data_IF_704849889937
#
_entry.id   IF_704849889937
#
_cell.length_a   1.000
_cell.length_b   1.000
_cell.length_c   1.000
_cell.angle_alpha   90.00
_cell.angle_beta   90.00
_cell.angle_gamma   90.00
#
_symmetry.space_group_name_H-M   'P 1'
#
loop_
_entity.id
_entity.type
_entity.pdbx_description
1 polymer ?
#
# COMPACT_ATOMS: atom_id res chain seq x y z
N UNK A 1 20.74 -0.59 17.07
CA UNK A 1 19.52 0.14 15.92
C UNK A 1 17.95 -0.32 15.36
N UNK A 2 17.10 -0.16 16.07
CA UNK A 2 15.93 -0.81 15.68
C UNK A 2 15.56 -1.13 14.56
N UNK A 3 15.07 -2.17 14.07
CA UNK A 3 15.41 -2.33 12.40
C UNK A 3 14.42 -3.37 12.38
N UNK A 4 13.81 -2.98 11.47
CA UNK A 4 12.59 -3.64 10.72
C UNK A 4 13.22 -4.34 9.20
N UNK A 5 12.68 -5.40 8.84
CA UNK A 5 13.09 -6.09 7.55
C UNK A 5 11.97 -6.81 7.05
N UNK A 6 11.16 -6.27 6.01
CA UNK A 6 9.94 -7.03 5.43
C UNK A 6 10.23 -7.75 4.56
N UNK A 7 9.92 -9.15 4.17
CA UNK A 7 10.23 -9.27 2.17
C UNK A 7 8.42 -10.11 2.59
N UNK A 8 7.86 -9.66 0.90
CA UNK A 8 6.50 -10.06 1.15
C UNK A 8 5.89 -10.41 -0.34
N UNK A 9 5.20 -11.11 -0.76
CA UNK A 9 4.54 -11.03 -2.02
C UNK A 9 3.04 -11.08 -2.15
N UNK A 10 2.47 -10.49 -2.71
CA UNK A 10 1.18 -10.20 -3.09
C UNK A 10 0.71 -10.74 -3.91
N UNK A 11 -0.36 -11.65 -4.38
CA UNK A 11 -1.52 -12.79 -5.50
C UNK A 11 -2.62 -11.43 -5.08
N UNK A 12 -2.01 -10.50 -6.40
CA UNK A 12 -3.36 -9.34 -7.00
C UNK A 12 -4.25 -10.01 -7.95
N UNK A 13 -5.96 -9.88 -8.01
CA UNK A 13 -6.75 -10.60 -8.74
C UNK A 13 -7.23 -8.91 -9.30
N UNK A 14 -7.71 -8.66 -10.70
CA UNK A 14 -7.95 -8.24 -11.46
C UNK A 14 -9.50 -8.65 -11.37
N UNK A 15 -10.19 -7.59 -9.92
CA UNK A 15 -11.76 -8.17 -10.02
C UNK A 15 -12.55 -7.08 -10.80
N UNK A 16 -12.22 -6.32 -11.83
CA UNK A 16 -13.51 -5.40 -12.48
C UNK A 16 -13.36 -6.34 -13.86
N UNK A 17 -14.89 -5.30 -14.65
CA UNK A 17 -15.11 -6.09 -15.82
C UNK A 17 -14.38 -5.48 -17.28
N UNK A 18 -13.17 -4.64 -17.01
CA UNK A 18 -12.53 -4.56 -17.60
C UNK A 18 -10.74 -4.68 -17.62
N UNK A 19 -10.12 -4.90 -18.89
CA UNK A 19 -8.83 -4.71 -18.80
C UNK A 19 -7.88 -4.11 -17.92
N UNK A 20 -6.82 -4.07 -17.16
CA UNK A 20 -6.03 -3.41 -16.42
C UNK A 20 -5.15 -2.98 -16.89
N UNK A 21 -4.39 -1.82 -17.42
CA UNK A 21 -3.20 -1.44 -17.97
C UNK A 21 -2.41 -1.13 -17.43
N UNK A 22 -2.44 -1.01 -16.19
CA UNK A 22 -1.35 -0.18 -15.31
C UNK A 22 -1.87 -0.28 -13.52
N UNK A 23 -1.39 -0.63 -12.60
CA UNK A 23 -1.08 -0.44 -11.39
C UNK A 23 -0.34 0.26 -10.99
N UNK A 24 -0.80 0.71 -9.57
CA UNK A 24 -0.24 2.51 -8.78
C UNK A 24 -0.05 1.73 -7.54
N UNK A 25 1.52 1.92 -7.29
CA UNK A 25 1.65 1.57 -5.89
C UNK A 25 2.43 2.39 -5.05
N UNK A 26 2.06 2.70 -3.54
CA UNK A 26 2.51 3.26 -2.77
C UNK A 26 2.94 2.98 -1.17
N UNK A 27 3.86 3.73 -0.69
CA UNK A 27 4.61 2.80 0.59
C UNK A 27 4.60 4.20 1.60
N UNK A 28 4.89 4.23 2.77
CA UNK A 28 5.34 5.13 3.94
C UNK A 28 6.50 5.92 3.76
N UNK A 29 6.71 6.82 4.14
CA UNK A 29 7.46 7.66 3.69
C UNK A 29 8.93 7.39 4.31
N UNK A 30 8.61 6.66 5.91
CA UNK A 30 9.54 5.92 6.85
C UNK A 30 10.13 4.40 6.32
N UNK A 31 9.38 4.27 4.83
CA UNK A 31 9.78 3.11 4.52
C UNK A 31 10.46 3.09 3.21
N UNK A 32 11.88 2.69 3.41
CA UNK A 32 13.02 2.02 2.28
C UNK A 32 12.48 1.23 1.76
N UNK A 33 12.24 1.42 0.33
CA UNK A 33 11.54 0.35 -0.67
C UNK A 33 12.91 -0.46 -1.21
N UNK A 34 13.27 -1.38 -0.65
CA UNK A 34 14.34 -2.00 -1.16
C UNK A 34 14.50 -2.86 -2.92
N UNK A 35 13.21 -3.74 -2.96
CA UNK A 35 12.44 -3.79 -4.12
C UNK A 35 11.12 -4.10 -3.82
N UNK A 36 10.90 -3.19 -5.40
CA UNK A 36 9.53 -3.67 -5.79
C UNK A 36 9.58 -4.14 -7.42
N UNK A 37 8.73 -5.24 -7.51
CA UNK A 37 8.99 -6.11 -8.46
C UNK A 37 7.18 -6.37 -9.20
N UNK A 38 7.04 -6.21 -9.81
CA UNK A 38 5.17 -6.64 -10.50
C UNK A 38 5.35 -7.51 -11.97
N UNK A 39 5.01 -8.74 -11.73
CA UNK A 39 4.92 -9.70 -12.81
C UNK A 39 3.89 -9.23 -14.27
N UNK A 40 4.85 -9.11 -15.12
CA UNK A 40 3.99 -9.03 -16.36
C UNK A 40 4.35 -6.96 -16.38
N UNK A 41 4.92 -6.25 -15.33
CA UNK A 41 5.04 -4.75 -15.72
C UNK A 41 6.00 -4.33 -14.99
N UNK A 42 6.32 -3.47 -16.04
CA UNK A 42 7.63 -2.45 -16.05
C UNK A 42 7.00 -0.82 -15.45
N UNK A 43 7.99 -0.63 -14.49
CA UNK A 43 7.74 1.06 -13.95
C UNK A 43 7.66 2.19 -15.36
N UNK A 44 6.60 3.02 -15.06
CA UNK A 44 6.77 3.62 -16.26
C UNK A 44 6.70 5.16 -15.48
N UNK A 45 5.98 5.71 -14.08
CA UNK A 45 6.10 6.54 -13.86
C UNK A 45 6.15 6.76 -12.58
N UNK A 46 7.56 7.39 -11.33
CA UNK A 46 8.12 7.19 -10.16
C UNK A 46 8.25 8.76 -9.71
N UNK A 47 7.24 8.81 -8.40
CA UNK A 47 7.73 9.45 -7.55
C UNK A 47 7.97 9.69 -6.14
N UNK A 48 9.06 9.84 -6.18
CA UNK A 48 10.12 9.43 -5.12
C UNK A 48 9.59 10.33 -3.74
N UNK A 49 9.47 11.46 -4.25
CA UNK A 49 9.05 12.42 -3.20
C UNK A 49 7.59 12.02 -2.28
N UNK A 50 7.10 11.23 -3.00
CA UNK A 50 5.35 10.80 -3.21
C UNK A 50 5.55 9.48 -2.07
N UNK A 51 6.27 8.46 -2.59
CA UNK A 51 6.46 7.17 -2.28
C UNK A 51 5.62 6.26 -2.83
N UNK A 52 5.15 7.02 -4.54
CA UNK A 52 4.56 6.34 -5.30
C UNK A 52 4.85 6.70 -6.82
N UNK A 53 4.47 5.07 -7.09
CA UNK A 53 4.95 4.19 -8.91
C UNK A 53 3.95 3.99 -9.36
N UNK A 54 4.14 4.12 -10.89
CA UNK A 54 2.81 3.44 -11.48
C UNK A 54 3.69 2.47 -12.04
N UNK A 55 3.17 1.07 -12.32
CA UNK A 55 4.02 -0.21 -13.42
C UNK A 55 2.67 0.20 -14.58
N UNK A 56 3.31 -0.19 -15.55
CA UNK A 56 2.60 -0.34 -16.73
C UNK A 56 2.69 -2.10 -16.79
N UNK A 57 1.42 -2.75 -17.60
CA UNK A 57 1.19 -4.11 -17.76
C UNK A 57 1.75 -3.66 -19.28
N UNK A 58 2.81 -5.15 -19.79
CA UNK A 58 3.17 -5.53 -20.81
C UNK A 58 2.18 -5.60 -21.74
N UNK A 59 0.90 -6.35 -21.01
CA UNK A 59 -0.15 -7.07 -21.86
C UNK A 59 -0.90 -6.74 -20.36
N UNK A 60 -1.79 -5.97 -20.85
CA UNK A 60 -3.35 -5.77 -19.60
C UNK A 60 -3.62 -6.85 -19.33
N UNK A 61 -3.67 -6.65 -17.62
CA UNK A 61 -4.35 -7.83 -17.01
C UNK A 61 -5.69 -7.80 -17.44
N UNK A 62 -6.36 -9.19 -17.89
CA UNK A 62 -7.37 -9.51 -17.85
C UNK A 62 -8.13 -9.59 -16.78
N UNK A 63 -9.63 -9.25 -16.85
CA UNK A 63 -10.78 -9.88 -15.63
C UNK A 63 -10.35 -11.06 -15.10
N UNK A 64 -9.98 -11.15 -13.88
CA UNK A 64 -9.99 -12.95 -12.89
C UNK A 64 -8.32 -13.24 -13.67
N UNK A 65 -7.61 -12.75 -14.13
CA UNK A 65 -6.27 -12.86 -14.09
C UNK A 65 -6.25 -12.59 -12.54
N UNK A 66 -4.71 -13.38 -12.23
CA UNK A 66 -3.70 -12.90 -11.44
C UNK A 66 -2.32 -12.74 -11.46
N UNK A 67 -1.74 -11.90 -10.75
CA UNK A 67 -0.27 -11.51 -11.01
C UNK A 67 0.29 -11.69 -9.83
N UNK A 68 1.70 -11.50 -9.54
CA UNK A 68 2.21 -11.38 -8.67
C UNK A 68 3.42 -10.17 -8.48
N UNK A 69 3.08 -9.82 -7.28
CA UNK A 69 3.61 -8.48 -6.92
C UNK A 69 4.96 -8.53 -5.30
N UNK A 70 6.12 -8.72 -5.93
CA UNK A 70 7.25 -9.19 -5.21
C UNK A 70 7.90 -7.73 -4.21
N UNK A 71 7.69 -7.64 -3.46
CA UNK A 71 8.28 -6.65 -2.84
C UNK A 71 9.46 -7.14 -1.58
N UNK A 72 10.76 -5.92 -1.05
CA UNK A 72 11.48 -5.84 0.09
C UNK A 72 11.55 -4.30 0.58
N UNK A 73 11.07 -4.55 2.25
CA UNK A 73 11.24 -2.87 2.65
C UNK A 73 12.32 -3.14 3.92
N UNK A 74 12.56 -1.74 4.37
CA UNK A 74 13.84 -1.73 5.30
C UNK A 74 13.03 -0.43 6.14
N UNK A 75 12.66 -0.42 7.11
CA UNK A 75 11.92 0.37 8.50
C UNK A 75 13.40 0.63 9.37
N UNK A 76 13.89 1.83 9.45
CA UNK A 76 15.26 1.71 10.29
C UNK A 76 14.94 3.37 11.34
N UNK A 77 15.21 3.03 12.76
CA UNK A 77 15.23 4.36 13.10
C UNK A 77 16.68 4.67 13.47
N UNK A 78 17.28 5.34 12.85
CA UNK A 78 18.83 6.20 13.04
C UNK A 78 19.11 7.68 13.44
N UNK A 79 20.02 7.49 14.24
CA UNK A 79 20.09 8.95 15.23
C UNK A 79 19.30 9.80 15.88
N UNK A 80 19.84 10.73 16.27
CA UNK A 80 18.69 11.63 16.43
C UNK A 80 17.71 12.70 15.65
N UNK A 81 16.46 12.57 15.76
CA UNK A 81 15.37 13.57 14.75
C UNK A 81 14.95 14.38 15.82
N UNK A 82 14.98 15.65 15.74
CA UNK A 82 14.03 16.75 16.62
C UNK A 82 12.63 16.48 16.13
N UNK A 83 12.32 15.67 15.07
CA UNK A 83 10.89 15.64 15.15
C UNK A 83 10.66 14.59 14.08
N UNK A 84 9.11 13.43 14.04
CA UNK A 84 9.15 12.27 13.02
C UNK A 84 9.62 11.19 13.99
N UNK A 85 10.03 11.32 15.34
CA UNK A 85 10.42 10.55 16.31
C UNK A 85 9.25 9.06 16.33
N UNK A 86 9.30 8.24 15.73
CA UNK A 86 8.09 6.73 15.59
C UNK A 86 8.56 6.07 16.75
N UNK A 87 7.49 6.04 17.84
CA UNK A 87 8.02 5.16 18.85
C UNK A 87 7.43 3.46 19.07
N UNK A 88 7.12 3.58 17.66
CA UNK A 88 6.37 2.54 17.44
C UNK A 88 7.75 1.07 16.62
N UNK A 89 8.82 1.66 16.86
CA UNK A 89 9.81 1.16 15.99
C UNK A 89 11.30 0.90 17.64
N UNK A 90 11.35 0.78 18.44
CA UNK A 90 11.87 0.77 19.54
C UNK A 90 13.03 -0.31 19.94
N UNK A 91 14.13 -0.41 20.70
CA UNK A 91 14.62 -1.54 20.75
C UNK A 91 14.06 -2.96 21.88
N UNK A 92 13.15 -2.28 22.78
CA UNK A 92 12.40 -2.94 23.54
C UNK A 92 10.84 -3.42 23.12
N UNK A 93 10.55 -3.09 21.59
CA UNK A 93 9.14 -3.34 21.29
C UNK A 93 9.11 -2.88 20.03
N UNK A 94 8.20 -3.65 18.93
CA UNK A 94 7.67 -2.58 17.83
C UNK A 94 5.81 -3.00 17.59
N UNK A 95 5.76 -2.31 17.34
CA UNK A 95 4.22 -2.17 16.56
C UNK A 95 3.81 -1.35 15.38
N UNK A 96 3.69 -2.49 14.58
CA UNK A 96 3.71 -1.51 12.68
C UNK A 96 2.12 -2.19 12.13
N UNK A 97 1.68 -1.35 11.63
CA UNK A 97 0.45 -2.00 10.93
C UNK A 97 1.07 -2.22 8.87
N UNK A 98 0.08 -2.94 8.47
CA UNK A 98 0.30 -3.17 7.30
C UNK A 98 0.53 -2.10 6.38
N UNK A 99 0.23 -0.69 6.45
CA UNK A 99 0.68 0.25 5.48
C UNK A 99 2.14 0.89 6.07
N UNK A 100 2.76 0.75 7.08
CA UNK A 100 3.87 0.46 7.68
C UNK A 100 5.07 -0.41 7.37
N UNK A 101 4.83 -1.11 7.11
CA UNK A 101 5.87 -2.07 7.12
C UNK A 101 5.96 -2.72 5.16
N UNK A 102 4.59 -2.47 4.63
CA UNK A 102 4.28 -3.20 3.17
C UNK A 102 3.92 -2.25 2.53
N UNK A 103 4.05 -2.60 0.63
CA UNK A 103 3.34 -1.51 -0.04
C UNK A 103 1.47 -1.69 -0.24
N UNK A 104 1.46 -0.59 -0.75
CA UNK A 104 -0.06 -0.46 -0.63
C UNK A 104 -0.80 -0.34 -2.07
N UNK A 105 -1.49 -0.95 -2.30
CA UNK A 105 -2.13 -0.48 -3.90
C UNK A 105 -3.08 0.34 -3.95
N UNK A 106 -2.78 0.92 -4.97
CA UNK A 106 -3.70 2.21 -5.53
C UNK A 106 -3.54 3.38 -4.55
N UNK A 107 -4.21 5.02 -4.78
CA UNK A 107 -3.53 6.00 -4.08
C UNK A 107 -4.96 5.90 -3.06
N UNK A 108 -4.12 6.51 -1.45
CA UNK A 108 -5.04 7.59 -0.58
C UNK A 108 -5.86 8.14 -0.75
N UNK A 109 -7.01 7.83 -0.40
CA UNK A 109 -7.94 9.00 -0.32
C UNK A 109 -7.75 10.76 -0.13
N UNK A 110 -6.47 10.47 1.25
CA UNK A 110 -6.60 11.78 1.25
C UNK A 110 -5.19 12.54 0.92
N UNK A 111 -4.46 11.95 -0.07
CA UNK A 111 -3.60 12.04 -1.01
C UNK A 111 -4.16 13.33 -2.14
N UNK A 112 -6.06 12.59 -2.26
CA UNK A 112 -6.81 13.42 -3.87
C UNK A 112 -6.70 14.98 -3.27
N UNK A 113 -6.87 15.71 -4.28
CA UNK A 113 -7.17 16.95 -4.25
C UNK A 113 -9.07 17.16 -3.79
N UNK A 114 -8.63 17.84 -2.78
CA UNK A 114 -10.19 17.91 -1.66
C UNK A 114 -10.25 19.69 -1.98
N UNK A 115 -10.04 20.46 -2.64
CA UNK A 115 -10.44 21.66 -2.87
C UNK A 115 -11.07 21.69 -4.31
N UNK A 116 -12.68 22.29 -3.54
CA UNK A 116 -13.50 22.15 -4.60
C UNK A 116 -13.22 23.48 -5.74
N UNK A 117 -12.63 24.59 -5.30
CA UNK A 117 -11.78 25.35 -6.86
C UNK A 117 -11.26 24.72 -7.72
N UNK A 118 -9.77 23.85 -6.89
CA UNK A 118 -9.34 23.01 -7.56
C UNK A 118 -9.48 21.92 -8.59
N UNK A 119 -10.45 21.54 -8.15
CA UNK A 119 -11.22 20.10 -8.20
C UNK A 119 -12.29 20.56 -9.59
N UNK A 120 -13.09 21.81 -9.45
CA UNK A 120 -13.36 22.20 -10.89
C UNK A 120 -12.35 23.21 -11.62
N UNK A 121 -11.67 23.58 -11.41
CA UNK A 121 -10.59 24.47 -11.98
C UNK A 121 -9.90 22.96 -13.19
N UNK A 122 -9.84 21.56 -12.71
CA UNK A 122 -9.37 20.52 -13.30
C UNK A 122 -10.23 19.76 -13.46
N UNK A 123 -11.72 20.07 -13.94
CA UNK A 123 -12.63 19.24 -14.88
C UNK A 123 -13.35 18.04 -13.95
N UNK A 124 -12.48 18.23 -12.66
CA UNK A 124 -12.85 17.06 -11.66
C UNK A 124 -14.16 17.27 -11.01
N UNK A 125 -15.18 16.51 -10.69
CA UNK A 125 -16.44 16.79 -9.54
C UNK A 125 -15.98 17.66 -8.33
N UNK A 126 -17.06 18.46 -8.00
CA UNK A 126 -16.52 19.59 -6.99
C UNK A 126 -16.38 18.97 -5.55
N UNK A 127 -16.79 17.98 -5.22
CA UNK A 127 -17.04 17.10 -4.15
C UNK A 127 -16.30 15.59 -4.21
N UNK A 128 -15.38 14.98 -3.70
CA UNK A 128 -15.08 13.93 -3.01
C UNK A 128 -16.10 12.99 -2.34
N UNK A 129 -17.11 12.87 -2.40
CA UNK A 129 -17.83 12.33 -1.30
C UNK A 129 -17.99 10.61 -1.69
N UNK A 130 -17.86 9.62 -0.35
CA UNK A 130 -18.30 8.66 -0.21
C UNK A 130 -19.91 8.20 -1.06
N UNK A 131 -20.08 7.21 -1.45
CA UNK A 131 -21.64 6.90 -1.96
C UNK A 131 -22.37 7.24 -0.78
N UNK A 132 -23.47 7.53 -1.22
CA UNK A 132 -24.90 7.35 0.16
C UNK A 132 -24.75 6.00 0.03
N UNK A 133 -25.23 5.83 1.92
CA UNK A 133 -25.88 4.46 2.58
C UNK A 133 -27.19 3.66 1.57
N UNK A 134 -27.48 4.49 0.98
CA UNK A 134 -28.96 4.19 0.09
C UNK A 134 -28.94 3.69 -1.28
N UNK A 135 -27.34 3.80 -1.86
CA UNK A 135 -26.99 3.77 -3.01
C UNK A 135 -26.35 2.00 -3.62
N UNK A 136 -27.78 1.42 -3.80
CA UNK A 136 -27.60 -0.15 -3.58
C UNK A 136 -26.05 -0.42 -4.56
N UNK A 137 -26.22 0.56 -6.42
CA UNK A 137 -25.20 0.01 -7.13
C UNK A 137 -23.54 0.36 -6.70
N UNK A 138 -23.40 1.19 -4.82
CA UNK A 138 -21.77 1.51 -4.84
C UNK A 138 -21.47 0.09 -3.52
N UNK A 139 -22.70 -0.61 -3.30
CA UNK A 139 -22.46 -1.71 -2.24
C UNK A 139 -21.47 -2.76 -2.89
N UNK A 140 -21.30 -2.95 -4.49
CA UNK A 140 -20.61 -4.14 -4.94
C UNK A 140 -19.29 -3.29 -5.04
N UNK A 141 -18.65 -2.46 -4.81
CA UNK A 141 -17.68 -1.20 -5.12
C UNK A 141 -16.83 -1.88 -3.74
N UNK A 142 -15.81 -1.94 -3.95
CA UNK A 142 -15.05 -2.25 -3.25
C UNK A 142 -13.84 -1.45 -3.47
N UNK A 143 -13.79 -0.76 -1.92
CA UNK A 143 -12.77 0.81 -1.63
C UNK A 143 -11.42 0.14 -1.56
N UNK A 144 -10.97 0.64 -1.79
CA UNK A 144 -9.43 0.76 -2.02
C UNK A 144 -8.77 0.21 -0.06
N UNK A 145 -8.61 -1.07 0.09
CA UNK A 145 -8.66 -1.32 1.66
C UNK A 145 -9.65 -2.00 2.44
N UNK A 146 -10.50 -1.82 1.47
CA UNK A 146 -12.09 -2.64 2.04
C UNK A 146 -11.95 -4.37 2.09
N UNK A 147 -10.85 -4.85 1.19
CA UNK A 147 -10.95 -6.20 0.78
C UNK A 147 -10.81 -7.13 1.87
N UNK A 148 -11.60 -8.09 1.82
CA UNK A 148 -10.87 -9.49 2.39
C UNK A 148 -9.55 -10.11 1.91
N UNK A 149 -8.64 -10.30 2.38
CA UNK A 149 -7.24 -10.64 2.27
C UNK A 149 -7.15 -12.11 3.19
N UNK A 150 -6.28 -13.41 2.25
CA UNK A 150 -6.04 -14.35 2.93
C UNK A 150 -4.54 -13.93 3.15
N UNK A 151 -3.80 -14.11 4.39
CA UNK A 151 -2.37 -13.66 4.65
C UNK A 151 -1.79 -14.48 5.55
N UNK A 152 -0.52 -15.21 5.20
CA UNK A 152 0.37 -15.69 5.56
C UNK A 152 1.54 -14.82 6.09
N UNK A 153 1.86 -14.64 8.00
CA UNK A 153 2.90 -14.25 7.63
C UNK A 153 3.73 -14.88 8.75
N UNK A 154 4.99 -14.41 8.95
CA UNK A 154 6.09 -15.24 9.46
C UNK A 154 6.56 -14.20 10.30
N UNK A 155 6.99 -13.94 11.66
CA UNK A 155 7.48 -12.97 12.50
C UNK A 155 8.88 -13.20 12.92
N UNK A 156 10.04 -12.84 12.16
CA UNK A 156 11.17 -13.52 13.91
C UNK A 156 11.33 -12.07 14.27
N UNK A 157 11.99 -12.72 15.62
CA UNK A 157 12.32 -11.37 16.54
C UNK A 157 13.76 -11.67 16.99
N UNK A 158 14.45 -11.29 17.92
CA UNK A 158 15.40 -11.38 18.92
C UNK A 158 14.84 -12.32 20.27
N UNK A 159 15.84 -13.28 20.42
CA UNK A 159 15.22 -14.15 21.17
C UNK A 159 14.55 -13.56 22.76
N UNK A 160 15.07 -12.54 22.82
CA UNK A 160 14.20 -11.91 24.27
C UNK A 160 12.57 -11.42 24.12
N UNK A 161 12.62 -11.45 22.86
CA UNK A 161 11.21 -10.72 22.48
C UNK A 161 10.04 -11.70 21.80
N UNK A 162 8.82 -11.58 22.45
CA UNK A 162 7.69 -12.41 21.76
C UNK A 162 7.20 -11.69 20.37
N UNK A 163 7.00 -12.11 19.28
CA UNK A 163 5.86 -11.65 18.49
C UNK A 163 4.95 -12.14 18.43
N UNK A 164 3.87 -11.08 18.06
CA UNK A 164 2.22 -11.27 17.89
C UNK A 164 1.63 -10.41 16.91
N UNK A 165 1.23 -11.61 16.08
CA UNK A 165 0.22 -11.05 14.98
C UNK A 165 -1.12 -11.45 14.89
N UNK A 166 -2.35 -10.40 14.36
CA UNK A 166 -3.74 -10.92 14.26
C UNK A 166 -3.59 -12.19 13.30
N UNK A 167 -5.05 -13.10 13.89
CA UNK A 167 -4.81 -14.11 13.17
C UNK A 167 -5.00 -15.67 13.88
N UNK A 168 -5.37 -16.82 13.35
CA UNK A 168 -4.40 -18.18 13.72
C UNK A 168 -3.28 -18.59 13.54
N UNK A 169 -2.61 -18.82 14.59
CA UNK A 169 -1.30 -19.75 14.69
C UNK A 169 -1.33 -21.09 14.11
#
# INVERSE_FOLDING_TARGET
VPRLTTRGTYVIENRTDAPLGEIHLRWDEDLDMVRLDVEGAKPDRDWPEFQYRIYKFVTPMQPGEKRTVTFETLKEQRGFRNSGNTTRLVDNGTFVTNGEFAPTIGMDRNSLLQDRAKRRKHGLPAELRMPKLEDVSARSKNYIGADWVNADITVTTDADQTAVAPGYR
#
